data_IF_571760260645
#
_entry.id   IF_571760260645
#
_cell.length_a   1.000
_cell.length_b   1.000
_cell.length_c   1.000
_cell.angle_alpha   90.00
_cell.angle_beta   90.00
_cell.angle_gamma   90.00
#
_symmetry.space_group_name_H-M   'P 1'
#
loop_
_entity.id
_entity.type
_entity.pdbx_description
1 polymer ?
#
# COMPACT_ATOMS: atom_id res chain seq x y z
N UNK A 1 18.17 -12.50 -1.74
CA UNK A 1 18.26 -11.39 -2.82
C UNK A 1 16.55 -11.31 -2.00
N UNK A 2 16.04 -10.72 -1.52
CA UNK A 2 14.54 -10.39 -1.19
C UNK A 2 14.18 -9.84 -3.11
N UNK A 3 13.07 -10.96 -3.13
CA UNK A 3 12.09 -10.39 -4.60
C UNK A 3 11.43 -8.97 -4.23
N UNK A 4 11.66 -8.09 -5.35
CA UNK A 4 10.57 -6.89 -5.20
C UNK A 4 9.24 -7.16 -4.80
N UNK A 5 8.65 -8.59 -6.02
CA UNK A 5 7.33 -9.11 -5.60
C UNK A 5 7.00 -9.39 -3.78
N UNK A 6 7.24 -9.89 -3.51
CA UNK A 6 7.52 -10.19 -2.07
C UNK A 6 7.30 -8.88 -1.09
N UNK A 7 7.98 -7.71 -1.76
CA UNK A 7 7.95 -6.48 -0.65
C UNK A 7 6.66 -5.59 -1.27
N UNK A 8 6.23 -5.80 -2.33
CA UNK A 8 5.19 -5.17 -2.53
C UNK A 8 3.56 -6.21 -1.85
N UNK A 9 3.86 -7.04 -2.11
CA UNK A 9 2.67 -8.01 -1.46
C UNK A 9 2.71 -7.96 0.00
N UNK A 10 4.00 -7.42 0.51
CA UNK A 10 3.88 -7.32 2.16
C UNK A 10 3.46 -6.27 2.66
N UNK A 11 4.29 -4.82 2.21
CA UNK A 11 3.79 -3.74 1.84
C UNK A 11 1.98 -3.43 1.65
N UNK A 12 1.74 -4.41 0.36
CA UNK A 12 0.32 -4.02 0.12
C UNK A 12 -0.53 -4.65 1.15
N UNK A 13 -0.15 -5.84 2.13
CA UNK A 13 -1.46 -6.07 3.35
C UNK A 13 -0.95 -5.41 4.45
N UNK A 14 -0.03 -4.33 4.63
CA UNK A 14 0.01 -3.30 5.60
C UNK A 14 -0.65 -2.45 5.55
N UNK A 15 -0.77 -1.70 4.02
CA UNK A 15 -1.42 -0.68 3.67
C UNK A 15 -3.18 -1.23 3.19
N UNK A 16 -3.25 -2.12 3.34
CA UNK A 16 -4.55 -2.71 3.82
C UNK A 16 -5.68 -2.31 4.91
N UNK A 17 -4.44 -3.39 5.85
CA UNK A 17 -4.96 -3.25 7.42
C UNK A 17 -4.84 -2.20 8.30
N UNK A 18 -4.06 -0.62 7.68
CA UNK A 18 -4.11 0.50 8.23
C UNK A 18 -5.20 0.89 7.51
N UNK A 19 -5.82 1.20 6.33
CA UNK A 19 -6.23 1.37 5.52
C UNK A 19 -8.26 1.12 5.81
N UNK A 20 -7.95 -0.07 6.65
CA UNK A 20 -9.13 -0.72 7.03
C UNK A 20 -9.24 -0.44 8.74
N UNK A 21 -7.99 -0.04 9.49
CA UNK A 21 -8.59 0.84 10.87
C UNK A 21 -8.42 1.84 11.10
N UNK A 22 -8.33 2.69 9.96
CA UNK A 22 -8.85 3.62 9.50
C UNK A 22 -10.13 4.06 8.91
N UNK A 23 -10.86 3.06 8.47
CA UNK A 23 -11.72 3.44 7.20
C UNK A 23 -11.73 3.63 6.65
N UNK A 24 -10.40 4.14 5.52
CA UNK A 24 -10.42 4.44 3.96
C UNK A 24 -11.42 3.88 3.14
N UNK A 25 -11.98 4.65 2.48
CA UNK A 25 -12.96 4.13 1.29
C UNK A 25 -12.71 4.46 0.05
N UNK A 26 -11.91 5.19 0.09
CA UNK A 26 -11.79 5.92 -1.54
C UNK A 26 -10.60 5.77 -1.69
N UNK A 27 -10.18 6.37 -3.45
CA UNK A 27 -8.89 6.39 -3.70
C UNK A 27 -7.84 7.66 -3.07
N UNK A 28 -8.55 8.26 -2.93
CA UNK A 28 -7.53 10.08 -2.84
C UNK A 28 -7.19 9.22 -1.42
N UNK A 29 -8.02 8.96 -0.02
CA UNK A 29 -7.42 8.81 0.90
C UNK A 29 -6.78 6.98 0.93
N UNK A 30 -6.79 6.68 -0.13
CA UNK A 30 -5.72 4.85 -0.29
C UNK A 30 -4.16 5.72 -0.91
N UNK A 31 -4.29 6.22 -1.57
CA UNK A 31 -3.60 7.11 -2.37
C UNK A 31 -2.06 7.69 -1.04
N UNK A 32 -3.01 7.99 -0.06
CA UNK A 32 -2.58 8.92 1.17
C UNK A 32 -1.64 7.62 1.67
N UNK A 33 -2.25 7.02 2.18
CA UNK A 33 -2.23 5.76 3.06
C UNK A 33 -1.03 4.84 2.46
N UNK A 34 -0.64 4.60 0.95
CA UNK A 34 0.24 3.81 0.44
C UNK A 34 1.86 5.10 0.59
N UNK A 35 1.40 6.14 0.69
CA UNK A 35 2.70 7.33 0.86
C UNK A 35 3.04 7.28 2.01
N UNK A 36 2.27 7.08 3.30
CA UNK A 36 2.26 7.31 4.12
C UNK A 36 3.50 6.28 4.75
N UNK A 37 2.52 4.58 4.15
CA UNK A 37 3.30 3.66 4.29
C UNK A 37 4.55 2.97 3.97
N UNK A 38 4.93 3.97 2.62
CA UNK A 38 6.39 4.20 1.58
C UNK A 38 7.20 5.15 2.71
N UNK A 39 6.51 5.79 3.02
CA UNK A 39 7.16 7.15 3.80
C UNK A 39 8.27 6.25 5.07
N UNK A 40 7.42 5.71 5.77
CA UNK A 40 7.52 5.38 6.81
C UNK A 40 8.77 4.12 6.69
N UNK A 41 8.44 3.49 6.23
CA UNK A 41 9.65 1.94 5.38
C UNK A 41 10.59 3.06 5.05
N UNK A 42 10.97 3.92 4.38
CA UNK A 42 11.74 4.69 3.75
C UNK A 42 12.70 5.32 4.84
N UNK A 43 11.72 6.27 5.66
CA UNK A 43 12.59 6.56 7.13
C UNK A 43 12.94 5.32 7.98
N UNK A 44 12.65 4.59 8.30
CA UNK A 44 13.56 3.39 8.92
C UNK A 44 14.50 2.46 8.05
N UNK A 45 14.37 3.39 6.60
CA UNK A 45 15.59 2.66 6.05
C UNK A 45 15.92 1.16 5.75
N UNK A 46 14.43 0.38 5.39
CA UNK A 46 14.00 -0.33 5.17
C UNK A 46 13.66 -0.82 3.50
N UNK A 47 13.18 0.74 2.92
CA UNK A 47 13.44 0.81 1.80
C UNK A 47 14.39 2.17 1.01
N UNK A 48 15.51 1.56 0.43
CA UNK A 48 16.55 2.53 -0.05
C UNK A 48 17.24 2.95 -1.31
N UNK A 49 15.84 2.38 -2.41
CA UNK A 49 16.67 2.68 -3.67
C UNK A 49 15.22 3.46 -4.41
N UNK A 50 15.89 4.86 -4.23
CA UNK A 50 14.47 6.13 -4.94
C UNK A 50 13.54 5.40 -6.25
N UNK A 51 14.66 4.90 -6.92
CA UNK A 51 13.70 4.80 -8.34
C UNK A 51 12.67 3.39 -8.14
N UNK A 52 13.27 2.78 -7.16
CA UNK A 52 12.43 1.67 -7.03
C UNK A 52 10.92 1.70 -6.18
N UNK A 53 11.53 2.32 -5.69
CA UNK A 53 10.22 2.90 -4.49
C UNK A 53 9.01 3.91 -5.78
N UNK A 54 9.71 4.96 -6.52
CA UNK A 54 8.24 5.70 -7.34
C UNK A 54 7.43 4.14 -7.87
N UNK A 55 8.37 3.28 -8.47
CA UNK A 55 7.54 2.26 -8.93
C UNK A 55 6.77 1.03 -8.33
N UNK A 56 6.94 1.36 -6.90
CA UNK A 56 5.75 0.52 -5.99
C UNK A 56 4.83 1.32 -5.59
N UNK A 57 4.84 2.67 -5.27
CA UNK A 57 4.47 3.52 -5.20
C UNK A 57 2.51 3.20 -6.17
N UNK A 58 3.46 3.53 -7.43
CA UNK A 58 2.38 3.69 -8.50
C UNK A 58 1.18 2.26 -8.58
N UNK A 59 2.06 1.29 -7.97
CA UNK A 59 1.45 -0.73 -8.39
C UNK A 59 1.15 -0.57 -6.57
N UNK A 60 1.00 -0.23 -5.82
CA UNK A 60 0.45 -0.48 -4.39
C UNK A 60 -0.89 0.87 -4.37
N UNK A 61 -0.98 1.75 -5.54
CA UNK A 61 -2.07 2.87 -5.94
C UNK A 61 -2.61 2.10 -6.69
N UNK A 62 -2.42 1.23 -7.80
CA UNK A 62 -3.14 1.01 -8.63
C UNK A 62 -4.06 -0.57 -7.96
N UNK A 63 -3.06 -0.91 -6.99
CA UNK A 63 -4.26 -1.83 -6.58
C UNK A 63 -5.82 -1.65 -5.66
N UNK A 64 -5.81 -0.14 -5.49
CA UNK A 64 -7.33 -0.24 -4.71
C UNK A 64 -8.51 -0.46 -5.13
N UNK A 65 -8.44 -1.24 -6.55
CA UNK A 65 -10.06 -1.86 -6.91
C UNK A 65 -9.86 -3.05 -6.20
N UNK A 66 -8.61 -3.54 -5.78
CA UNK A 66 -8.37 -5.39 -4.71
C UNK A 66 -8.94 -4.68 -3.58
N UNK A 67 -8.62 -3.69 -3.02
CA UNK A 67 -8.97 -3.52 -1.62
C UNK A 67 -11.02 -2.84 -1.76
N UNK A 68 -11.47 -2.15 -2.73
CA UNK A 68 -12.88 -2.10 -2.85
C UNK A 68 -13.66 -2.93 -2.99
N UNK A 69 -13.32 -3.83 -3.32
CA UNK A 69 -13.65 -4.90 -3.72
C UNK A 69 -13.72 -6.33 -2.21
N UNK A 70 -13.06 -5.76 -1.63
CA UNK A 70 -13.34 -6.76 0.07
C UNK A 70 -13.89 -6.07 0.77
N UNK A 71 -14.16 -4.50 0.73
CA UNK A 71 -14.86 -3.61 1.30
C UNK A 71 -15.90 -3.82 1.33
N UNK A 72 -16.68 -3.95 -0.20
CA UNK A 72 -18.14 -4.25 -0.37
C UNK A 72 -17.95 -5.38 -0.06
N UNK A 73 -17.27 -6.55 -0.43
CA UNK A 73 -17.82 -7.85 0.28
C UNK A 73 -18.22 -8.02 1.39
N UNK A 74 -17.50 -7.42 2.38
CA UNK A 74 -17.66 -7.65 4.20
C UNK A 74 -18.46 -6.70 4.83
N UNK A 75 -19.45 -6.07 3.37
CA UNK A 75 -20.70 -5.28 3.92
C UNK A 75 -22.12 -5.99 3.34
N UNK A 76 -21.76 -7.47 3.34
CA UNK A 76 -22.64 -8.48 2.03
C UNK A 76 -23.53 -9.17 3.70
#
# INVERSE_FOLDING_TARGET
MENLESNIQDLFAEVKVRALAEGINNVDAWAEMVDEVIEDHRRNGELNDDNALEGMEDVLEAMWPAHEAELNAEVQ
#
